data_IF_029824370182
#
_entry.id   IF_029824370182
#
_cell.length_a   1.000
_cell.length_b   1.000
_cell.length_c   1.000
_cell.angle_alpha   90.00
_cell.angle_beta   90.00
_cell.angle_gamma   90.00
#
_symmetry.space_group_name_H-M   'P 1'
#
loop_
_entity.id
_entity.type
_entity.pdbx_description
1 polymer ?
#
# COMPACT_ATOMS: atom_id res chain seq x y z
N UNK A 1 -34.10 -82.16 -20.53
CA UNK A 1 -33.30 -81.20 -21.89
C UNK A 1 -34.09 -80.14 -22.10
N UNK A 2 -33.38 -78.91 -21.48
CA UNK A 2 -33.26 -77.86 -21.65
C UNK A 2 -32.05 -77.47 -20.22
N UNK A 3 -31.26 -76.88 -20.54
CA UNK A 3 -30.13 -76.21 -19.94
C UNK A 3 -30.70 -74.46 -20.11
N UNK A 4 -30.33 -74.45 -18.50
CA UNK A 4 -30.55 -73.03 -18.07
C UNK A 4 -28.98 -72.53 -17.92
N UNK A 5 -28.71 -71.52 -18.78
CA UNK A 5 -27.24 -70.72 -18.70
C UNK A 5 -27.41 -69.64 -17.08
N UNK A 6 -26.99 -70.04 -16.44
CA UNK A 6 -26.59 -68.67 -15.26
C UNK A 6 -25.97 -67.83 -15.48
N UNK A 7 -25.96 -66.56 -15.81
CA UNK A 7 -25.05 -65.59 -16.25
C UNK A 7 -24.63 -65.14 -14.79
N UNK A 8 -22.99 -65.48 -14.03
CA UNK A 8 -22.98 -64.51 -13.22
C UNK A 8 -22.54 -62.90 -13.85
N UNK A 9 -22.91 -61.76 -13.05
CA UNK A 9 -22.91 -60.74 -13.06
C UNK A 9 -21.84 -60.31 -12.10
N UNK A 10 -20.29 -60.11 -12.34
CA UNK A 10 -19.47 -59.57 -11.55
C UNK A 10 -19.40 -57.69 -11.58
N UNK A 11 -19.90 -57.74 -10.09
CA UNK A 11 -19.22 -56.49 -9.92
C UNK A 11 -17.85 -56.08 -9.42
N UNK A 12 -17.40 -54.96 -10.53
CA UNK A 12 -15.57 -54.75 -10.07
C UNK A 12 -15.94 -53.68 -9.42
N UNK A 13 -15.33 -53.04 -7.91
CA UNK A 13 -15.49 -52.42 -7.12
C UNK A 13 -14.65 -51.65 -7.40
N UNK A 14 -15.32 -50.21 -8.48
CA UNK A 14 -14.34 -49.10 -8.79
C UNK A 14 -14.05 -48.33 -7.40
N UNK A 15 -12.86 -48.58 -7.10
CA UNK A 15 -12.39 -47.69 -6.03
C UNK A 15 -12.18 -46.15 -6.34
N UNK A 16 -13.40 -45.29 -5.45
CA UNK A 16 -13.36 -43.95 -6.51
C UNK A 16 -12.45 -43.53 -5.42
N UNK A 17 -11.24 -42.85 -5.56
CA UNK A 17 -10.13 -42.03 -5.21
C UNK A 17 -10.65 -40.72 -4.68
N UNK A 18 -11.55 -40.13 -3.97
CA UNK A 18 -11.65 -39.26 -3.26
C UNK A 18 -10.27 -37.82 -3.64
N UNK A 19 -9.61 -37.69 -4.10
CA UNK A 19 -8.14 -36.69 -4.06
C UNK A 19 -8.97 -35.75 -2.99
N UNK A 20 -9.36 -35.21 -1.93
CA UNK A 20 -9.67 -34.04 -1.07
C UNK A 20 -8.35 -32.88 -1.15
N UNK A 21 -8.71 -32.33 -2.32
CA UNK A 21 -7.58 -30.87 -2.72
C UNK A 21 -8.13 -29.74 -1.08
N UNK A 22 -6.99 -30.06 -0.14
CA UNK A 22 -6.74 -29.33 0.98
C UNK A 22 -6.76 -27.72 0.51
N UNK A 23 -7.52 -27.33 0.04
CA UNK A 23 -7.09 -25.72 0.13
C UNK A 23 -7.04 -25.11 1.20
N UNK A 24 -5.28 -25.34 1.76
CA UNK A 24 -4.94 -24.34 2.50
C UNK A 24 -5.44 -22.62 2.53
N UNK A 25 -6.56 -22.46 2.63
CA UNK A 25 -7.11 -21.33 2.96
C UNK A 25 -5.64 -20.30 3.43
N UNK A 26 -4.64 -19.84 3.28
CA UNK A 26 -3.48 -19.41 3.94
C UNK A 26 -4.51 -18.17 4.27
N UNK A 27 -4.93 -17.84 5.56
CA UNK A 27 -5.42 -16.91 6.24
C UNK A 27 -4.79 -15.70 6.23
N UNK A 28 -5.26 -14.40 4.78
CA UNK A 28 -3.99 -13.42 5.32
C UNK A 28 -4.78 -12.68 6.41
N UNK A 29 -3.99 -12.41 7.47
CA UNK A 29 -4.25 -11.79 8.88
C UNK A 29 -4.58 -10.48 8.22
N UNK A 30 -6.14 -10.10 8.67
CA UNK A 30 -6.36 -9.14 7.88
C UNK A 30 -6.18 -7.39 8.83
N UNK A 31 -5.22 -6.90 8.47
CA UNK A 31 -5.31 -5.80 8.58
C UNK A 31 -5.40 -4.57 7.94
N UNK A 32 -5.86 -3.78 8.80
CA UNK A 32 -6.07 -2.52 8.02
C UNK A 32 -5.76 -1.25 8.78
N UNK A 33 -5.49 -0.15 7.94
CA UNK A 33 -5.26 1.15 8.54
C UNK A 33 -6.61 1.99 7.89
N UNK A 34 -6.91 3.02 9.18
CA UNK A 34 -8.08 4.20 8.90
C UNK A 34 -7.23 5.52 9.51
N UNK A 35 -7.51 6.24 9.43
CA UNK A 35 -6.86 7.87 9.68
C UNK A 35 -8.57 8.60 9.54
N UNK A 36 -8.80 8.79 11.19
CA UNK A 36 -9.64 9.75 12.06
C UNK A 36 -9.28 11.30 12.22
N UNK A 37 -10.18 11.83 11.51
CA UNK A 37 -9.97 13.24 11.36
C UNK A 37 -10.69 14.22 13.09
N UNK A 38 -9.93 14.45 14.06
CA UNK A 38 -9.95 14.86 15.11
C UNK A 38 -9.95 16.34 15.37
N UNK A 39 -9.44 16.97 14.42
CA UNK A 39 -9.65 18.63 14.61
C UNK A 39 -8.93 19.18 13.07
N UNK A 40 -8.84 20.11 12.26
CA UNK A 40 -7.86 20.34 11.32
C UNK A 40 -6.24 20.19 11.37
N UNK A 41 -5.71 19.85 12.71
CA UNK A 41 -4.73 19.72 12.87
C UNK A 41 -4.32 18.82 13.51
N UNK A 42 -5.12 18.12 14.06
CA UNK A 42 -5.28 16.69 14.79
C UNK A 42 -5.35 15.66 14.15
N UNK A 43 -5.31 14.70 13.91
CA UNK A 43 -5.44 13.49 13.06
C UNK A 43 -4.83 12.01 13.79
N UNK A 44 -5.87 10.87 13.91
CA UNK A 44 -5.55 9.70 14.54
C UNK A 44 -5.32 8.50 12.95
N UNK A 45 -3.88 7.99 13.23
CA UNK A 45 -4.04 6.86 12.20
C UNK A 45 -4.10 5.29 13.15
N UNK A 46 -4.89 4.79 13.12
CA UNK A 46 -5.56 3.40 13.66
C UNK A 46 -4.77 2.52 12.54
N UNK A 47 -4.26 1.23 13.17
CA UNK A 47 -4.17 0.49 13.01
C UNK A 47 -5.22 -0.97 13.50
N UNK A 48 -5.88 -1.50 12.98
CA UNK A 48 -6.37 -2.56 13.49
C UNK A 48 -6.27 -4.21 12.52
N UNK A 49 -5.71 -5.09 13.64
CA UNK A 49 -5.42 -6.34 13.31
C UNK A 49 -6.62 -7.09 14.10
N UNK A 50 -6.66 -8.34 13.45
CA UNK A 50 -7.50 -9.39 14.39
C UNK A 50 -7.44 -9.64 15.54
N UNK A 51 -5.92 -9.12 16.62
CA UNK A 51 -5.96 -9.23 17.54
C UNK A 51 -5.44 -7.92 18.39
N UNK A 52 -5.50 -6.84 17.81
CA UNK A 52 -5.11 -5.25 18.28
C UNK A 52 -5.42 -4.23 17.92
N UNK A 53 -5.21 -3.07 18.55
CA UNK A 53 -5.71 -2.36 18.24
C UNK A 53 -5.23 -1.01 18.37
N UNK A 54 -4.53 -0.11 17.54
CA UNK A 54 -3.08 0.69 17.63
C UNK A 54 -3.52 1.81 17.42
N UNK A 55 -3.17 3.23 17.85
CA UNK A 55 -3.23 4.44 17.69
C UNK A 55 -2.26 4.66 17.65
N UNK A 56 -1.89 5.79 16.60
CA UNK A 56 -0.66 7.04 16.20
C UNK A 56 -1.40 8.23 16.08
N UNK A 57 -1.02 9.15 17.05
CA UNK A 57 -1.18 10.68 17.15
C UNK A 57 -0.42 11.14 15.81
N UNK A 58 -1.07 12.30 14.88
CA UNK A 58 -0.69 12.83 14.11
C UNK A 58 -0.88 14.47 14.57
N UNK A 59 -0.03 15.09 15.21
CA UNK A 59 -0.60 16.34 15.56
C UNK A 59 -0.30 17.71 14.15
N UNK A 60 -0.67 17.51 13.16
CA UNK A 60 -0.14 18.35 12.02
C UNK A 60 -1.79 18.02 10.90
N UNK A 61 -2.02 19.01 10.24
CA UNK A 61 -2.73 18.66 8.69
C UNK A 61 -2.77 17.53 8.06
N UNK A 62 -3.32 16.70 7.47
CA UNK A 62 -3.00 15.76 7.03
C UNK A 62 -4.17 15.49 5.61
N UNK A 63 -3.38 15.80 4.34
CA UNK A 63 -4.17 16.23 2.93
C UNK A 63 -4.28 14.62 2.06
N UNK A 64 -3.67 13.65 2.41
CA UNK A 64 -3.97 12.69 1.87
C UNK A 64 -3.40 11.33 2.40
N UNK A 65 -4.28 9.82 2.33
CA UNK A 65 -4.34 8.59 2.83
C UNK A 65 -3.89 7.78 1.52
N UNK A 66 -3.10 6.90 1.42
CA UNK A 66 -3.29 5.97 0.79
C UNK A 66 -2.85 4.47 1.51
N UNK A 67 -3.35 3.35 0.59
CA UNK A 67 -2.65 2.26 1.75
C UNK A 67 -2.53 1.69 0.23
N UNK A 68 -0.95 -0.12 0.70
CA UNK A 68 -0.41 -0.72 -0.08
C UNK A 68 0.64 -1.05 0.77
N UNK A 69 1.29 -2.52 0.17
CA UNK A 69 2.50 -2.85 -0.04
C UNK A 69 3.58 -2.27 -0.62
N UNK A 70 3.82 -1.33 0.66
CA UNK A 70 5.13 -0.17 -0.13
C UNK A 70 6.60 -0.97 -0.55
N UNK A 71 6.95 -2.27 0.61
CA UNK A 71 8.60 -2.72 0.57
C UNK A 71 8.17 -4.30 0.13
N UNK A 72 6.70 -4.68 -0.24
CA UNK A 72 6.84 -5.84 -1.21
C UNK A 72 6.95 -7.52 -0.50
N UNK A 73 6.51 -7.20 1.12
CA UNK A 73 7.29 -8.03 1.85
C UNK A 73 5.54 -8.78 2.20
N UNK A 74 4.35 -8.29 0.82
CA UNK A 74 3.01 -9.12 1.56
C UNK A 74 1.83 -8.53 2.63
N UNK A 75 2.40 -6.96 2.94
CA UNK A 75 1.38 -6.56 4.21
C UNK A 75 1.44 -5.30 3.86
N UNK A 76 0.46 -4.20 4.08
CA UNK A 76 0.11 -3.29 3.83
C UNK A 76 0.45 -2.09 4.55
N UNK A 77 1.11 -1.29 4.13
CA UNK A 77 1.47 -0.05 4.60
C UNK A 77 0.34 1.04 4.37
N UNK A 78 0.29 2.11 5.21
CA UNK A 78 -0.11 3.65 5.55
C UNK A 78 1.20 4.85 5.03
N UNK A 79 0.67 5.50 3.72
CA UNK A 79 0.97 6.41 3.18
C UNK A 79 0.54 7.41 3.35
N UNK A 80 0.91 8.31 4.57
CA UNK A 80 0.18 10.09 5.15
C UNK A 80 0.94 10.64 4.79
N UNK A 81 0.01 11.65 3.83
CA UNK A 81 0.33 13.06 3.35
C UNK A 81 -0.13 14.32 4.45
N UNK A 82 1.29 14.70 4.95
CA UNK A 82 1.26 15.33 5.72
C UNK A 82 1.62 17.06 5.52
N UNK A 83 1.30 18.39 6.25
CA UNK A 83 1.90 19.47 6.05
C UNK A 83 2.47 19.53 7.16
N UNK A 84 3.92 19.72 7.52
CA UNK A 84 4.44 20.40 8.13
C UNK A 84 5.89 20.52 7.83
N UNK A 85 7.00 21.30 8.57
CA UNK A 85 8.38 21.18 8.45
C UNK A 85 8.90 20.23 9.07
N UNK A 86 10.05 19.73 8.68
CA UNK A 86 10.80 18.43 9.28
C UNK A 86 12.46 19.40 9.69
N UNK A 87 12.86 18.08 10.18
CA UNK A 87 14.45 18.56 10.72
C UNK A 87 15.42 19.34 9.77
N UNK A 88 15.16 18.76 8.29
CA UNK A 88 15.87 18.64 7.18
C UNK A 88 15.31 19.82 5.88
N UNK A 89 13.95 19.91 5.98
CA UNK A 89 13.03 20.31 5.73
C UNK A 89 12.32 21.77 6.46
N UNK A 90 12.83 22.90 7.47
CA UNK A 90 12.41 23.54 7.57
C UNK A 90 10.88 24.70 7.26
N UNK A 91 10.92 24.76 6.27
CA UNK A 91 9.84 25.21 5.74
C UNK A 91 8.46 24.41 5.66
N UNK A 92 7.47 24.98 6.28
CA UNK A 92 5.81 24.74 5.96
C UNK A 92 5.56 24.15 4.64
N UNK A 93 5.12 22.65 4.47
CA UNK A 93 4.92 22.27 3.40
C UNK A 93 4.41 20.73 3.30
N UNK A 94 4.47 20.26 2.38
CA UNK A 94 3.69 18.99 2.11
C UNK A 94 4.98 17.88 2.17
N UNK A 95 4.84 16.74 2.94
CA UNK A 95 5.53 15.64 3.10
C UNK A 95 4.78 14.43 3.22
N UNK A 96 5.69 13.33 2.43
CA UNK A 96 4.59 11.93 2.73
C UNK A 96 5.31 10.94 4.15
N UNK A 97 5.05 10.72 4.61
CA UNK A 97 4.83 9.26 6.01
C UNK A 97 4.25 8.52 5.39
N UNK A 98 5.22 7.63 5.81
CA UNK A 98 5.06 6.28 5.88
C UNK A 98 4.90 5.70 6.66
N UNK A 99 3.97 4.62 7.05
CA UNK A 99 3.80 3.87 8.36
C UNK A 99 3.87 2.07 8.44
N UNK A 100 4.42 0.91 8.87
CA UNK A 100 4.17 0.05 8.83
C UNK A 100 3.59 -1.15 10.18
N UNK A 101 2.72 -1.66 10.19
CA UNK A 101 2.32 -2.58 11.21
C UNK A 101 3.64 -3.41 11.34
N UNK A 102 4.14 -3.36 12.85
CA UNK A 102 5.44 -4.33 13.56
C UNK A 102 4.47 -4.99 14.83
N UNK A 103 4.46 -6.05 14.75
CA UNK A 103 3.58 -7.11 15.61
C UNK A 103 2.48 -6.08 16.65
N UNK A 104 1.64 -5.86 16.04
CA UNK A 104 0.31 -5.30 16.07
C UNK A 104 0.22 -3.48 16.69
N UNK A 105 1.67 -2.89 16.48
CA UNK A 105 2.07 -1.47 16.97
C UNK A 105 2.42 -0.81 15.55
N UNK A 106 1.78 0.76 15.25
CA UNK A 106 2.51 1.02 14.28
C UNK A 106 3.75 1.31 14.67
N UNK A 107 4.66 1.82 13.42
CA UNK A 107 5.75 2.05 13.35
C UNK A 107 6.17 2.91 12.04
N UNK A 108 6.84 4.07 12.34
CA UNK A 108 6.91 4.98 11.43
C UNK A 108 8.13 4.07 10.35
N UNK A 109 8.41 3.92 9.44
CA UNK A 109 9.27 3.56 8.28
C UNK A 109 9.66 4.50 7.41
N UNK A 110 8.94 5.78 7.16
CA UNK A 110 9.60 6.47 6.27
C UNK A 110 9.13 8.12 7.00
N UNK A 111 10.14 9.23 6.93
CA UNK A 111 9.03 10.67 7.95
C UNK A 111 9.54 11.85 6.85
N UNK A 112 9.28 11.95 6.16
CA UNK A 112 9.41 13.10 5.10
C UNK A 112 10.17 13.68 4.54
N UNK A 113 11.32 12.86 4.36
CA UNK A 113 12.52 13.25 3.62
C UNK A 113 12.55 13.61 2.17
N UNK A 114 13.29 14.44 1.50
CA UNK A 114 13.53 14.85 0.38
C UNK A 114 13.37 13.75 -0.65
N UNK A 115 11.98 14.48 -1.68
CA UNK A 115 11.65 13.60 -2.74
C UNK A 115 13.02 14.58 -3.84
N UNK A 116 12.91 14.47 -5.12
CA UNK A 116 13.62 14.93 -6.08
C UNK A 116 13.36 16.74 -6.24
N UNK A 117 12.23 16.83 -6.17
CA UNK A 117 11.22 18.26 -5.95
C UNK A 117 10.70 18.44 -4.48
N UNK A 118 9.67 19.55 -4.82
CA UNK A 118 9.22 20.05 -3.76
C UNK A 118 7.73 19.39 -4.13
N UNK A 119 6.83 18.30 -2.88
CA UNK A 119 6.12 17.59 -2.84
C UNK A 119 4.57 18.12 -2.88
N UNK A 120 3.94 17.74 -3.86
CA UNK A 120 2.65 18.82 -4.35
C UNK A 120 1.34 17.87 -4.09
N UNK A 121 1.82 16.56 -4.13
CA UNK A 121 0.78 15.31 -4.09
C UNK A 121 1.55 14.02 -4.51
N UNK A 122 0.81 12.80 -4.01
CA UNK A 122 1.46 11.47 -4.06
C UNK A 122 0.59 10.85 -4.25
N UNK A 123 0.35 9.26 -5.07
CA UNK A 123 -0.25 7.99 -5.06
C UNK A 123 0.57 6.71 -4.92
N UNK A 124 -0.31 5.86 -4.58
CA UNK A 124 1.15 4.92 -4.46
C UNK A 124 0.24 3.64 -5.69
N UNK A 125 0.86 3.57 -6.79
CA UNK A 125 0.35 2.43 -7.93
C UNK A 125 1.15 1.67 -7.82
N UNK A 126 1.23 0.61 -8.86
CA UNK A 126 1.83 -0.97 -9.13
C UNK A 126 3.04 -1.06 -8.47
N UNK A 127 2.66 -0.73 -6.94
CA UNK A 127 4.42 -1.01 -5.83
C UNK A 127 5.06 0.30 -6.48
N UNK A 128 4.36 1.36 -6.54
CA UNK A 128 5.70 2.54 -6.42
C UNK A 128 4.64 3.89 -5.62
N UNK A 129 5.70 4.64 -5.37
CA UNK A 129 5.01 6.00 -4.58
C UNK A 129 5.18 6.70 -5.85
N UNK A 130 3.85 6.87 -7.23
CA UNK A 130 4.17 8.33 -7.71
C UNK A 130 3.92 9.54 -7.03
N UNK A 131 4.75 10.48 -7.33
CA UNK A 131 4.49 11.85 -6.89
C UNK A 131 4.62 13.16 -8.16
N UNK A 132 3.55 13.53 -7.42
CA UNK A 132 3.77 15.18 -8.43
C UNK A 132 4.44 16.11 -7.60
N UNK A 133 5.38 16.69 -7.92
CA UNK A 133 6.52 17.55 -7.85
C UNK A 133 7.07 19.00 -8.34
N UNK A 134 7.01 20.01 -7.75
CA UNK A 134 7.20 21.56 -8.37
C UNK A 134 9.02 21.12 -8.48
N UNK A 135 9.58 21.63 -9.47
CA UNK A 135 11.46 22.66 -8.97
C UNK A 135 11.07 24.15 -8.93
N UNK A 136 12.15 24.68 -8.31
CA UNK A 136 12.67 26.02 -7.85
C UNK A 136 11.83 26.94 -9.33
N UNK A 137 11.82 26.87 -10.47
CA UNK A 137 11.17 27.57 -11.70
C UNK A 137 9.69 27.27 -11.32
N UNK A 138 8.92 26.79 -10.23
CA UNK A 138 7.38 26.50 -10.88
C UNK A 138 7.22 25.47 -11.67
N UNK A 139 8.08 24.75 -12.70
CA UNK A 139 7.70 23.66 -13.28
C UNK A 139 7.23 22.20 -12.86
N UNK A 140 6.16 21.67 -13.37
CA UNK A 140 5.81 20.22 -12.30
C UNK A 140 6.48 18.83 -12.88
N UNK A 141 6.60 18.11 -12.34
CA UNK A 141 7.15 16.77 -12.65
C UNK A 141 6.67 15.36 -11.82
N UNK A 142 5.92 14.81 -12.62
CA UNK A 142 5.51 13.04 -11.96
C UNK A 142 6.99 12.26 -11.78
N UNK A 143 6.80 11.46 -10.86
CA UNK A 143 8.00 10.90 -10.80
C UNK A 143 7.46 9.51 -9.92
N UNK A 144 7.89 8.57 -10.16
CA UNK A 144 7.80 7.36 -9.44
C UNK A 144 9.43 7.03 -8.45
N UNK A 145 8.68 6.79 -7.55
CA UNK A 145 9.49 5.93 -6.46
C UNK A 145 9.90 4.83 -6.09
N UNK A 146 10.30 3.92 -5.72
CA UNK A 146 10.18 2.87 -4.87
C UNK A 146 11.08 2.29 -3.93
N UNK A 147 10.28 1.56 -2.43
CA UNK A 147 11.14 1.50 -1.60
C UNK A 147 12.51 0.28 -2.07
N UNK A 148 13.61 0.43 -0.92
CA UNK A 148 14.47 -0.25 -2.03
C UNK A 148 15.61 -0.19 0.20
N UNK A 149 15.10 -1.24 0.39
CA UNK A 149 15.91 -1.47 1.56
C UNK A 149 15.53 -0.33 3.15
N UNK A 150 15.61 1.07 3.15
CA UNK A 150 15.41 1.79 3.71
C UNK A 150 15.06 3.20 3.68
N UNK A 151 14.43 3.36 2.17
CA UNK A 151 13.72 4.57 1.70
C UNK A 151 13.29 4.58 0.32
N UNK A 152 12.77 5.90 0.23
CA UNK A 152 12.48 5.75 -1.43
C UNK A 152 13.49 5.63 -2.27
N UNK A 153 13.75 4.93 -3.31
CA UNK A 153 14.52 5.31 -4.57
C UNK A 153 13.64 5.95 -5.76
N UNK A 154 14.14 6.44 -6.21
CA UNK A 154 14.20 7.49 -7.66
C UNK A 154 13.88 6.02 -8.03
N UNK A 155 13.01 5.85 -9.30
CA UNK A 155 12.65 4.64 -10.33
C UNK A 155 12.81 5.52 -11.66
N UNK A 156 12.27 6.20 -12.02
CA UNK A 156 11.58 6.88 -13.38
C UNK A 156 10.87 8.40 -12.92
N UNK A 157 11.04 8.99 -14.03
CA UNK A 157 10.01 10.27 -14.74
C UNK A 157 9.09 9.81 -15.30
N UNK A 158 7.51 10.15 -14.64
CA UNK A 158 6.88 9.96 -16.12
C UNK A 158 7.09 10.45 -17.08
N UNK A 159 6.82 12.07 -16.72
CA UNK A 159 6.89 13.70 -17.10
C UNK A 159 7.57 14.61 -16.33
N UNK A 160 8.55 15.39 -16.87
CA UNK A 160 9.15 16.37 -16.71
C UNK A 160 9.16 17.59 -16.82
N UNK A 161 9.55 18.54 -16.11
CA UNK A 161 9.68 20.17 -16.89
C UNK A 161 8.35 20.16 -17.64
N UNK A 162 7.11 20.33 -17.31
CA UNK A 162 5.58 20.63 -17.65
C UNK A 162 4.93 21.42 -17.06
N UNK A 163 3.79 21.76 -17.43
CA UNK A 163 2.73 22.36 -16.56
C UNK A 163 2.01 22.35 -15.90
N UNK A 164 1.46 22.15 -15.25
CA UNK A 164 0.39 21.79 -14.14
C UNK A 164 -0.89 20.98 -14.87
N UNK A 165 -1.09 21.22 -15.91
CA UNK A 165 -2.51 20.57 -16.72
C UNK A 165 -2.00 18.99 -16.91
N UNK A 166 -0.41 19.19 -17.65
CA UNK A 166 -0.17 18.32 -18.34
C UNK A 166 0.53 17.27 -17.29
N UNK A 167 1.19 17.68 -16.04
CA UNK A 167 1.54 16.88 -14.92
C UNK A 167 0.24 16.32 -14.45
N UNK A 168 -0.55 17.00 -14.07
CA UNK A 168 -1.88 16.52 -13.35
C UNK A 168 -2.65 14.99 -14.08
N UNK A 169 -2.59 15.78 -15.25
CA UNK A 169 -3.36 14.24 -16.16
C UNK A 169 -2.16 13.17 -16.32
N UNK A 170 -0.81 13.16 -15.81
CA UNK A 170 0.30 12.13 -16.08
C UNK A 170 0.31 11.37 -14.55
N UNK A 171 -0.47 12.39 -13.76
CA UNK A 171 0.05 11.58 -12.21
C UNK A 171 -1.37 11.14 -12.02
N UNK A 172 -2.30 11.46 -12.40
CA UNK A 172 -4.05 10.69 -12.00
C UNK A 172 -4.21 9.09 -13.52
N UNK A 173 -3.19 9.15 -14.45
CA UNK A 173 -3.52 8.03 -15.31
C UNK A 173 -1.96 7.04 -14.86
#
# INVERSE_FOLDING_TARGET
MNACHTHTFRWEKGVLLILGSWFMALGCLAQSFSLDRQTDSLYILTLTTDSTCNHWRLPYPVYRMETGDVDGNGTTEALVGVIKPTRFYPEMGRRLFIFKNYEGLIRPMWLGSRLGGTLQDFLFRNGCVRSLETNAKGEYTVAEYRWSGFGLTFERYLVKNVDEAKARETFEN
#
